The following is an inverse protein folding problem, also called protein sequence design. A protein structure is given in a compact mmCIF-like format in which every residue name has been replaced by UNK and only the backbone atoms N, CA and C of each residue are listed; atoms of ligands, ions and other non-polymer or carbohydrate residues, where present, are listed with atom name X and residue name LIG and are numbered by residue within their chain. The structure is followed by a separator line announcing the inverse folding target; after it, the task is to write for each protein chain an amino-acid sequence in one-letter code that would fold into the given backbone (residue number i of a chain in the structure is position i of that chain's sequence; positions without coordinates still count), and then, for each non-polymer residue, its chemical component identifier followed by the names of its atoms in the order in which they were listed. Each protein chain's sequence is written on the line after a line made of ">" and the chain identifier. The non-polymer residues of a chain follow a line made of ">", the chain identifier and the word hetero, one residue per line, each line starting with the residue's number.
data_IF_626082212110
#
_entry.id   IF_626082212110
#
_cell.length_a   1.000
_cell.length_b   1.000
_cell.length_c   1.000
_cell.angle_alpha   90.00
_cell.angle_beta   90.00
_cell.angle_gamma   90.00
#
_symmetry.space_group_name_H-M   'P 1'
#
loop_
_entity.id
_entity.type
_entity.pdbx_description
1 polymer ?
#
# COMPACT_ATOMS: atom_id res chain seq x y z
N UNK A 1 -15.68 -9.46 -2.70
CA UNK A 1 -14.52 -10.46 -1.34
C UNK A 1 -14.16 -9.91 -0.02
N UNK A 2 -13.82 -10.29 0.80
CA UNK A 2 -13.99 -9.04 2.12
C UNK A 2 -11.96 -9.25 2.04
N UNK A 3 -12.51 -7.59 2.37
CA UNK A 3 -10.72 -7.28 2.50
C UNK A 3 -10.29 -7.89 3.51
N UNK A 4 -9.34 -8.70 4.05
CA UNK A 4 -8.57 -8.81 5.05
C UNK A 4 -7.78 -7.90 5.42
N UNK A 5 -8.47 -7.66 6.78
CA UNK A 5 -7.34 -6.42 7.81
C UNK A 5 -6.75 -7.34 7.90
N UNK A 6 -5.41 -6.04 8.23
CA UNK A 6 -4.10 -6.24 8.36
C UNK A 6 -3.19 -5.48 9.74
N UNK A 7 -2.87 -6.17 10.48
CA UNK A 7 -3.30 -5.69 12.24
C UNK A 7 -2.12 -5.21 12.43
N UNK A 8 -0.30 -5.80 12.18
CA UNK A 8 0.41 -5.23 12.12
C UNK A 8 1.29 -4.95 11.06
N UNK A 9 2.78 -4.60 10.92
CA UNK A 9 3.67 -4.09 10.43
C UNK A 9 3.80 -5.98 9.66
N UNK A 10 4.27 -6.62 10.63
CA UNK A 10 4.69 -8.07 10.34
C UNK A 10 4.23 -8.77 9.66
N UNK A 11 2.47 -8.66 10.06
CA UNK A 11 1.90 -8.83 9.00
C UNK A 11 0.94 -8.47 7.60
N UNK A 12 1.28 -7.28 7.95
CA UNK A 12 1.49 -6.52 6.20
C UNK A 12 2.72 -6.64 5.05
N UNK A 13 4.02 -7.33 5.79
CA UNK A 13 5.26 -7.41 4.86
C UNK A 13 4.94 -8.93 4.60
N UNK A 14 4.64 -9.54 5.34
CA UNK A 14 4.18 -10.96 5.29
C UNK A 14 3.44 -11.73 3.86
N UNK A 15 2.36 -10.63 4.50
CA UNK A 15 0.79 -10.30 3.59
C UNK A 15 1.60 -10.04 1.96
N UNK A 16 2.43 -8.96 1.97
CA UNK A 16 2.83 -8.57 0.23
C UNK A 16 3.83 -9.54 -0.13
N UNK A 17 4.49 -10.24 0.53
CA UNK A 17 5.43 -11.04 0.50
C UNK A 17 4.96 -12.16 -0.54
N UNK A 18 3.41 -12.71 -0.14
CA UNK A 18 2.53 -13.73 -0.17
C UNK A 18 1.59 -12.96 -1.23
N UNK A 19 1.83 -12.34 -2.12
CA UNK A 19 1.35 -11.91 -3.12
C UNK A 19 0.57 -12.42 -4.23
N UNK A 20 -0.24 -12.96 -5.13
CA UNK A 20 -0.63 -13.25 -6.36
C UNK A 20 -1.08 -12.25 -7.24
N UNK A 21 -0.74 -12.51 -8.92
CA UNK A 21 -0.52 -11.18 -9.56
C UNK A 21 -2.31 -10.40 -9.81
N UNK A 22 -3.17 -11.17 -8.98
CA UNK A 22 -4.81 -10.63 -8.96
C UNK A 22 -5.05 -10.27 -7.43
N UNK A 23 -3.81 -10.42 -6.84
CA UNK A 23 -4.31 -9.79 -5.28
C UNK A 23 -3.11 -8.17 -5.21
N UNK A 24 -3.64 -7.52 -4.18
CA UNK A 24 -3.17 -6.37 -4.11
C UNK A 24 -3.40 -5.95 -2.32
N UNK A 25 -2.60 -4.90 -1.83
CA UNK A 25 -2.72 -4.37 -0.37
C UNK A 25 -2.68 -3.01 -0.30
N UNK A 26 -4.15 -2.38 0.18
CA UNK A 26 -4.24 -1.01 0.39
C UNK A 26 -3.52 -0.72 1.39
N UNK A 27 -2.94 0.77 1.65
CA UNK A 27 -2.03 0.56 2.93
C UNK A 27 -2.62 2.07 3.13
N UNK A 28 -2.55 2.64 4.60
CA UNK A 28 -2.88 4.18 4.32
C UNK A 28 -1.94 4.84 5.14
N UNK A 29 -1.15 5.79 4.50
CA UNK A 29 -0.43 6.83 4.79
C UNK A 29 -0.17 7.97 4.77
N UNK A 30 0.72 8.76 4.89
CA UNK A 30 1.15 9.71 4.49
C UNK A 30 2.29 10.22 3.98
N UNK A 31 2.23 10.79 2.77
CA UNK A 31 3.13 11.26 1.88
C UNK A 31 3.36 12.76 1.58
N UNK A 32 4.57 13.80 1.94
CA UNK A 32 4.74 14.91 2.06
C UNK A 32 3.14 15.92 2.50
N UNK A 33 3.33 14.93 3.96
CA UNK A 33 2.24 15.49 4.48
C UNK A 33 0.66 15.51 4.55
N UNK A 34 0.88 14.90 2.86
CA UNK A 34 -0.98 14.59 2.60
C UNK A 34 -1.32 13.23 3.14
N UNK A 35 -2.37 12.99 3.31
CA UNK A 35 -3.19 11.98 3.55
C UNK A 35 -3.01 11.57 2.37
N UNK A 36 -2.62 9.80 2.24
CA UNK A 36 -3.20 9.18 1.06
C UNK A 36 -3.14 7.55 0.75
N UNK A 37 -3.64 6.94 -0.01
CA UNK A 37 -3.86 5.48 -0.01
C UNK A 37 -2.34 4.77 -0.90
N UNK A 38 -1.33 3.91 0.15
CA UNK A 38 -0.90 3.38 -1.19
C UNK A 38 -1.12 2.04 -1.17
N UNK A 39 -1.19 1.87 -2.63
CA UNK A 39 -1.38 0.38 -3.72
C UNK A 39 -0.02 -0.33 -3.72
N UNK A 40 0.01 -1.58 -3.01
CA UNK A 40 0.81 -2.42 -3.20
C UNK A 40 0.50 -3.83 -4.32
N UNK A 41 0.48 -4.29 -5.60
CA UNK A 41 0.59 -5.01 -6.17
C UNK A 41 1.74 -5.77 -6.84
N UNK A 42 1.53 -7.23 -7.06
CA UNK A 42 2.59 -8.13 -7.90
C UNK A 42 2.69 -7.62 -9.24
N UNK A 43 3.84 -7.60 -9.53
CA UNK A 43 4.10 -7.95 -10.81
C UNK A 43 5.07 -8.48 -11.69
N UNK A 44 5.40 -9.30 -12.64
CA UNK A 44 6.14 -10.19 -13.04
C UNK A 44 7.64 -9.85 -12.66
N UNK A 45 7.96 -8.25 -12.74
CA UNK A 45 8.82 -7.73 -12.74
C UNK A 45 9.92 -7.62 -11.08
N UNK A 46 8.51 -8.09 -9.92
CA UNK A 46 8.70 -7.53 -8.90
C UNK A 46 7.34 -6.93 -8.49
N UNK A 47 7.03 -5.69 -7.47
CA UNK A 47 6.29 -5.45 -7.08
C UNK A 47 5.89 -3.49 -8.24
N UNK A 48 4.32 -3.04 -7.68
CA UNK A 48 3.81 -2.07 -8.21
C UNK A 48 3.28 -1.64 -7.16
N UNK A 49 3.88 -0.05 -6.57
CA UNK A 49 3.22 1.04 -5.82
C UNK A 49 2.76 1.84 -6.62
N UNK A 50 1.51 2.03 -5.91
CA UNK A 50 1.04 3.07 -6.93
C UNK A 50 0.36 4.15 -5.75
N UNK A 51 0.46 5.50 -5.11
CA UNK A 51 0.27 6.20 -4.33
C UNK A 51 -0.86 7.29 -4.70
N UNK A 52 -1.74 7.37 -4.19
CA UNK A 52 -3.07 8.10 -4.45
C UNK A 52 -3.56 9.29 -2.93
N UNK A 53 -3.64 10.23 -3.26
CA UNK A 53 -4.32 11.43 -2.30
C UNK A 53 -5.38 10.70 -1.67
N UNK A 54 -5.46 10.79 -0.83
CA UNK A 54 -7.24 10.12 0.09
C UNK A 54 -7.93 11.50 -0.17
N UNK A 55 -8.83 11.47 -0.38
CA UNK A 55 -10.26 12.32 -0.21
C UNK A 55 -10.86 12.33 0.83
N UNK A 56 -10.56 13.86 1.07
CA UNK A 56 -11.59 14.38 2.27
C UNK A 56 -13.30 13.64 2.51
N UNK A 57 -13.01 12.74 3.03
CA UNK A 57 -14.60 12.63 3.70
C UNK A 57 -15.29 11.32 3.00
N UNK A 58 -14.51 10.40 1.97
CA UNK A 58 -14.96 9.42 1.03
C UNK A 58 -13.24 8.27 0.73
N UNK A 59 -13.84 7.07 0.73
CA UNK A 59 -13.09 5.53 0.73
C UNK A 59 -12.43 6.13 -0.75
N UNK A 60 -12.68 7.29 -1.75
CA UNK A 60 -11.93 7.24 -3.15
C UNK A 60 -10.86 7.68 -2.99
N UNK A 61 -10.06 6.88 -4.02
CA UNK A 61 -8.38 7.94 -4.20
C UNK A 61 -8.94 9.39 -5.06
N UNK A 62 -7.74 10.31 -4.97
CA UNK A 62 -7.97 11.52 -5.21
C UNK A 62 -6.58 11.55 -6.50
N UNK A 63 -6.07 12.26 -6.73
CA UNK A 63 -4.80 12.45 -7.30
C UNK A 63 -3.63 11.33 -7.33
N UNK A 64 -2.98 11.33 -8.60
CA UNK A 64 -2.11 10.22 -8.05
C UNK A 64 -0.85 10.82 -7.91
N UNK A 65 -0.04 10.64 -6.97
CA UNK A 65 0.97 11.36 -6.06
C UNK A 65 2.36 10.55 -6.89
N UNK A 66 2.31 9.31 -6.84
CA UNK A 66 3.47 8.16 -7.52
C UNK A 66 2.75 7.12 -7.89
N UNK A 67 3.59 6.89 -9.35
CA UNK A 67 3.45 5.41 -9.00
C UNK A 67 4.96 4.82 -9.73
N UNK A 68 5.43 4.02 -9.32
CA UNK A 68 6.80 2.81 -9.76
C UNK A 68 6.50 1.42 -9.89
N UNK A 69 7.02 1.20 -10.68
CA UNK A 69 6.87 -0.50 -11.01
C UNK A 69 8.04 -1.24 -10.66
N UNK A 70 8.22 -2.36 -10.86
CA UNK A 70 9.36 -3.14 -10.59
C UNK A 70 10.41 -2.81 -9.63
N UNK A 71 9.81 -2.60 -8.35
CA UNK A 71 10.12 -1.97 -7.25
C UNK A 71 10.72 -3.43 -6.02
N UNK A 72 11.42 -3.75 -5.90
CA UNK A 72 12.06 -5.14 -4.56
C UNK A 72 11.56 -4.79 -3.51
N UNK A 73 11.10 -5.84 -2.48
CA UNK A 73 10.01 -6.14 -1.61
C UNK A 73 10.91 -5.23 -0.89
N UNK A 74 12.61 -5.21 -0.79
CA UNK A 74 13.06 -4.31 0.90
C UNK A 74 12.29 -2.67 0.17
N UNK A 75 12.27 -2.19 -0.80
CA UNK A 75 12.35 -0.92 -1.06
C UNK A 75 11.08 -0.58 -0.64
N UNK A 76 9.59 -1.60 -1.29
CA UNK A 76 8.60 -1.51 -0.67
C UNK A 76 8.06 -1.32 0.55
N UNK A 77 8.84 -2.44 1.88
CA UNK A 77 8.86 -2.34 2.74
C UNK A 77 9.41 -0.97 3.43
N UNK A 78 10.42 -0.45 2.74
CA UNK A 78 11.46 0.87 3.50
C UNK A 78 10.24 1.91 3.27
N UNK A 79 9.59 2.10 1.77
CA UNK A 79 8.66 2.78 1.74
C UNK A 79 7.44 3.06 2.30
N UNK A 80 6.69 1.95 2.83
CA UNK A 80 5.62 1.78 3.73
C UNK A 80 5.71 1.90 5.20
N UNK A 81 6.90 1.61 5.67
CA UNK A 81 7.36 1.68 7.19
C UNK A 81 7.57 3.29 7.15
N UNK A 82 8.00 4.36 6.28
CA UNK A 82 8.67 5.36 6.38
C UNK A 82 6.83 6.71 6.30
N UNK A 83 5.96 5.99 5.73
CA UNK A 83 4.75 6.87 5.55
C UNK A 83 3.59 5.98 5.90
N UNK A 84 3.38 4.78 6.29
CA UNK A 84 2.13 4.40 6.93
C UNK A 84 1.54 5.44 8.27
N UNK A 85 0.37 5.45 8.30
CA UNK A 85 -0.14 5.94 9.47
C UNK A 85 -0.34 5.32 10.49
N UNK A 86 -0.16 5.99 11.66
CA UNK A 86 0.01 4.90 13.27
C UNK A 86 -1.07 5.51 13.78
N UNK A 87 -2.22 4.69 14.31
CA UNK A 87 -2.59 2.84 13.94
C UNK A 87 -2.53 2.68 12.48
N UNK A 88 -1.88 1.68 12.12
CA UNK A 88 -1.51 0.73 11.03
C UNK A 88 -3.41 0.56 10.02
N UNK A 89 -2.98 1.65 9.25
CA UNK A 89 -4.40 0.65 8.81
C UNK A 89 -4.30 0.14 7.41
N UNK A 90 -4.35 -1.04 7.17
CA UNK A 90 -3.95 -1.94 5.54
C UNK A 90 -5.19 -3.20 5.50
N UNK A 91 -5.06 -3.25 4.07
CA UNK A 91 -6.18 -3.76 3.90
C UNK A 91 -5.55 -4.79 2.53
N UNK A 92 -5.93 -6.31 2.45
CA UNK A 92 -5.47 -7.18 1.72
C UNK A 92 -6.94 -7.05 0.79
N UNK A 93 -6.78 -7.68 -0.46
CA UNK A 93 -7.90 -7.35 -1.84
C UNK A 93 -7.92 -8.14 -2.93
#
# INVERSE_FOLDING_TARGET
>A
MADKHLSSLDELFDAIAKLEIDEGVRVNGRVAGRKCYMFVTKSPNGYTMAVFEARNNSTGVGKQLMIEDSMSLERVKRFIKENCETPLKAFRY
#
